data_IF_928484812363
#
_entry.id   IF_928484812363
#
_cell.length_a   1.000
_cell.length_b   1.000
_cell.length_c   1.000
_cell.angle_alpha   90.00
_cell.angle_beta   90.00
_cell.angle_gamma   90.00
#
_symmetry.space_group_name_H-M   'P 1'
#
loop_
_entity.id
_entity.type
_entity.pdbx_description
1 polymer ?
#
# COMPACT_ATOMS: atom_id res chain seq x y z
N UNK A 1 15.70 8.78 2.69
CA UNK A 1 15.88 7.54 2.49
C UNK A 1 15.01 6.31 3.10
N UNK A 2 14.19 5.59 2.48
CA UNK A 2 13.09 5.20 2.65
C UNK A 2 13.60 4.05 3.92
N UNK A 3 13.21 3.73 5.41
CA UNK A 3 13.09 2.72 6.46
C UNK A 3 12.48 1.53 6.23
N UNK A 4 12.39 0.78 5.20
CA UNK A 4 11.43 -0.42 5.30
C UNK A 4 11.38 -1.33 6.19
N UNK A 5 10.61 -2.00 6.37
CA UNK A 5 10.44 -2.63 7.24
C UNK A 5 11.30 -4.37 7.53
N UNK A 6 12.33 -4.73 7.75
CA UNK A 6 13.33 -5.51 7.32
C UNK A 6 12.84 -6.84 7.08
N UNK A 7 13.04 -7.52 6.03
CA UNK A 7 12.29 -8.65 5.98
C UNK A 7 11.67 -9.71 7.37
N UNK A 8 13.09 -10.48 7.83
CA UNK A 8 11.94 -11.36 8.88
C UNK A 8 11.25 -10.20 9.89
N UNK A 9 11.08 -9.37 9.94
CA UNK A 9 9.91 -8.18 10.24
C UNK A 9 8.78 -8.49 9.16
N UNK A 10 8.86 -8.63 8.03
CA UNK A 10 7.48 -8.13 7.87
C UNK A 10 6.29 -8.94 8.19
N UNK A 11 6.59 -10.37 7.60
CA UNK A 11 6.05 -11.71 7.85
C UNK A 11 6.14 -12.28 9.21
N UNK A 12 5.00 -12.72 9.97
CA UNK A 12 5.28 -14.22 10.94
C UNK A 12 5.02 -15.06 10.30
N UNK A 13 6.11 -16.40 11.29
CA UNK A 13 6.42 -17.39 11.21
C UNK A 13 5.27 -18.49 10.17
N UNK A 14 4.01 -17.76 10.04
CA UNK A 14 2.95 -18.64 8.89
C UNK A 14 3.16 -17.90 7.46
N UNK A 15 4.13 -16.71 7.07
CA UNK A 15 3.80 -15.79 6.88
C UNK A 15 3.13 -15.19 6.14
N UNK A 16 2.69 -14.57 7.02
CA UNK A 16 1.40 -13.31 7.46
C UNK A 16 1.78 -12.07 7.40
N UNK A 17 2.00 -10.76 6.39
CA UNK A 17 2.29 -9.64 6.75
C UNK A 17 1.96 -9.20 8.13
N UNK A 18 2.35 -8.42 8.94
CA UNK A 18 2.36 -7.87 10.00
C UNK A 18 1.17 -6.76 10.27
N UNK A 19 0.68 -6.02 8.73
CA UNK A 19 -0.59 -5.44 8.40
C UNK A 19 -1.94 -5.59 7.80
N UNK A 20 -1.55 -7.27 7.69
CA UNK A 20 -2.64 -7.82 7.00
C UNK A 20 -3.04 -8.42 7.95
N UNK A 21 -3.25 -8.13 9.60
CA UNK A 21 -3.90 -9.03 10.77
C UNK A 21 -5.29 -9.03 10.84
N UNK A 22 -6.27 -8.46 9.83
CA UNK A 22 -7.62 -8.48 9.53
C UNK A 22 -7.89 -9.78 8.25
N UNK A 23 -6.65 -10.04 7.37
CA UNK A 23 -7.24 -11.16 6.77
C UNK A 23 -5.97 -12.44 6.81
N UNK A 24 -6.63 -13.56 7.04
CA UNK A 24 -5.36 -14.43 6.75
C UNK A 24 -5.26 -14.52 4.93
N UNK A 25 -3.92 -14.00 4.95
CA UNK A 25 -3.36 -13.81 3.19
C UNK A 25 -1.84 -13.82 3.60
N UNK A 26 -1.08 -14.50 3.33
CA UNK A 26 0.20 -14.64 3.07
C UNK A 26 0.54 -13.26 2.30
N UNK A 27 1.96 -13.26 2.31
CA UNK A 27 3.02 -12.50 1.53
C UNK A 27 2.62 -12.84 0.06
N UNK A 28 2.73 -13.47 -0.19
CA UNK A 28 2.66 -14.15 -1.46
C UNK A 28 1.23 -14.28 -2.28
N UNK A 29 0.05 -14.26 -1.53
CA UNK A 29 -0.87 -14.18 -2.33
C UNK A 29 -1.03 -12.52 -2.07
N UNK A 30 -0.65 -12.09 -1.29
CA UNK A 30 -0.97 -10.38 -1.14
C UNK A 30 0.08 -9.74 -2.29
N UNK A 31 0.85 -10.22 -3.07
CA UNK A 31 1.54 -10.16 -4.44
C UNK A 31 0.95 -10.03 -5.20
N UNK A 32 0.52 -11.42 -5.52
CA UNK A 32 0.02 -12.24 -6.65
C UNK A 32 -1.42 -11.15 -6.91
N UNK A 33 -2.08 -10.87 -5.40
CA UNK A 33 -3.13 -9.95 -5.79
C UNK A 33 -2.62 -8.64 -6.25
N UNK A 34 -1.95 -7.99 -6.11
CA UNK A 34 -1.44 -6.56 -6.65
C UNK A 34 -0.90 -6.89 -7.78
N UNK A 35 -0.84 -8.05 -8.20
CA UNK A 35 -0.67 -8.14 -9.97
C UNK A 35 -2.17 -8.43 -11.04
N UNK A 36 -3.35 -8.61 -9.65
CA UNK A 36 -4.63 -9.13 -11.14
C UNK A 36 -4.59 -8.06 -11.87
N UNK A 37 -5.52 -8.20 -12.99
CA UNK A 37 -6.09 -7.25 -14.31
C UNK A 37 -7.32 -6.80 -13.46
N UNK A 38 -7.86 -7.37 -12.65
CA UNK A 38 -8.74 -6.26 -11.97
C UNK A 38 -8.74 -5.36 -11.33
N UNK A 39 -9.07 -4.13 -12.01
CA UNK A 39 -8.51 -2.76 -11.25
C UNK A 39 -9.39 -2.28 -10.26
N UNK A 40 -10.72 -3.33 -9.65
CA UNK A 40 -11.00 -2.78 -8.82
C UNK A 40 -10.66 -3.62 -7.30
N UNK A 41 -10.25 -5.40 -7.55
CA UNK A 41 -9.83 -5.83 -6.95
C UNK A 41 -8.39 -5.15 -6.38
N UNK A 42 -7.98 -4.77 -7.56
CA UNK A 42 -6.48 -4.62 -7.10
C UNK A 42 -6.20 -2.87 -6.94
N UNK A 43 -7.25 -2.11 -6.40
CA UNK A 43 -7.55 -0.91 -5.63
C UNK A 43 -7.87 -1.23 -4.20
N UNK A 44 -8.58 -2.18 -4.13
CA UNK A 44 -9.07 -2.76 -2.68
C UNK A 44 -7.79 -2.92 -1.89
N UNK A 45 -6.97 -3.99 -2.82
CA UNK A 45 -5.70 -4.39 -1.98
C UNK A 45 -4.71 -3.72 -1.72
N UNK A 46 -4.23 -2.16 -2.68
CA UNK A 46 -3.68 -0.98 -2.37
C UNK A 46 -4.02 -0.03 -1.36
N UNK A 47 -5.14 -0.37 -1.26
CA UNK A 47 -5.59 0.86 -0.39
C UNK A 47 -5.53 0.48 0.34
N UNK A 48 -6.11 -1.27 1.23
CA UNK A 48 -5.78 -1.92 2.12
C UNK A 48 -4.11 -1.85 2.50
N UNK A 49 -3.45 -1.77 1.87
CA UNK A 49 -1.78 -2.00 2.29
C UNK A 49 -1.23 -0.35 2.80
N UNK A 50 -2.19 0.80 1.88
CA UNK A 50 -1.64 2.03 2.61
C UNK A 50 -2.78 2.35 3.43
N UNK A 51 -3.83 1.81 4.03
CA UNK A 51 -4.31 1.85 5.35
C UNK A 51 -3.64 1.44 6.47
N UNK A 52 -2.98 0.06 6.31
CA UNK A 52 -2.59 -0.59 7.45
C UNK A 52 -0.86 -1.09 7.58
N UNK A 53 -0.47 -0.88 6.29
CA UNK A 53 1.43 -0.73 6.52
C UNK A 53 1.62 0.76 6.99
N UNK A 54 2.71 1.00 7.56
CA UNK A 54 3.90 1.97 7.23
C UNK A 54 3.91 3.02 5.58
N UNK A 55 3.95 3.85 5.79
CA UNK A 55 4.42 4.80 4.32
C UNK A 55 5.28 3.78 3.48
N UNK A 56 6.77 3.94 4.43
CA UNK A 56 7.91 3.21 3.90
C UNK A 56 7.46 1.72 3.23
N UNK A 57 6.92 1.05 3.52
CA UNK A 57 6.52 -0.51 3.28
C UNK A 57 5.70 -0.38 1.97
N UNK A 58 4.63 0.90 2.23
CA UNK A 58 3.85 0.88 0.80
C UNK A 58 4.14 0.88 -0.32
N UNK A 59 5.68 1.99 -0.51
CA UNK A 59 6.60 1.70 -1.66
C UNK A 59 7.33 0.84 -2.05
N UNK A 60 7.61 -0.08 -0.91
CA UNK A 60 8.13 -1.07 -1.53
C UNK A 60 7.24 -2.33 -2.18
N UNK A 61 5.65 -1.68 -2.44
CA UNK A 61 5.30 -3.07 -2.98
C UNK A 61 4.43 -1.98 -4.26
N UNK A 62 3.76 -0.53 -4.30
CA UNK A 62 3.57 -0.16 -5.50
C UNK A 62 4.30 1.43 -5.29
N UNK A 63 4.03 1.71 -6.82
CA UNK A 63 5.03 2.82 -6.39
C UNK A 63 4.06 4.73 -6.67
N UNK A 64 4.66 5.23 -6.08
CA UNK A 64 3.70 6.53 -6.51
C UNK A 64 2.94 6.82 -7.50
N UNK A 65 3.99 6.73 -8.57
CA UNK A 65 2.60 7.06 -9.81
C UNK A 65 1.61 6.16 -9.88
N UNK A 66 2.44 4.67 -9.73
CA UNK A 66 1.02 3.50 -10.06
C UNK A 66 -0.27 4.29 -8.96
N UNK A 67 0.18 4.65 -7.49
CA UNK A 67 -0.79 4.98 -6.60
C UNK A 67 -1.68 6.37 -7.06
N UNK A 68 -1.18 6.92 -7.15
CA UNK A 68 -1.63 8.00 -8.31
C UNK A 68 -2.60 7.58 -9.13
N UNK A 69 -2.33 6.98 -10.28
CA UNK A 69 -3.12 6.24 -11.56
C UNK A 69 -4.52 5.74 -10.99
N UNK A 70 -4.21 4.99 -9.44
CA UNK A 70 -5.43 4.16 -8.93
C UNK A 70 -6.06 5.21 -7.95
N UNK A 71 -5.90 6.30 -7.73
CA UNK A 71 -6.10 6.97 -6.62
C UNK A 71 -8.02 7.45 -6.55
N UNK A 72 -8.15 7.25 -7.79
CA UNK A 72 -9.88 7.82 -8.12
C UNK A 72 -10.61 6.37 -7.26
N UNK A 73 -10.17 5.05 -8.13
CA UNK A 73 -10.75 3.89 -7.13
C UNK A 73 -10.32 3.41 -6.24
N UNK A 74 -9.13 3.92 -5.84
CA UNK A 74 -8.61 3.36 -4.15
C UNK A 74 -9.39 4.47 -2.56
N UNK A 75 -9.23 5.55 -3.06
CA UNK A 75 -9.43 6.51 -2.34
C UNK A 75 -10.37 6.22 -0.65
N UNK A 76 -11.53 5.59 -1.09
CA UNK A 76 -12.55 4.67 -0.75
C UNK A 76 -11.97 4.13 0.20
N UNK A 77 -11.29 3.26 0.19
CA UNK A 77 -10.77 1.96 0.81
C UNK A 77 -9.43 2.74 1.76
N UNK A 78 -9.20 3.77 1.76
CA UNK A 78 -8.21 4.34 2.56
C UNK A 78 -8.68 4.74 4.22
N UNK A 79 -10.21 4.85 4.61
CA UNK A 79 -10.45 5.33 5.46
C UNK A 79 -9.76 6.57 6.18
N UNK A 80 -9.37 6.74 7.44
CA UNK A 80 -8.63 7.64 8.18
C UNK A 80 -7.79 8.09 7.23
N UNK A 81 -7.02 7.33 6.80
CA UNK A 81 -5.25 7.74 6.59
C UNK A 81 -5.35 8.48 5.47
N UNK A 82 -6.81 8.59 4.43
CA UNK A 82 -7.47 9.23 3.31
C UNK A 82 -6.39 10.20 3.43
N UNK A 83 -6.12 11.50 4.22
CA UNK A 83 -6.10 12.84 4.19
C UNK A 83 -4.29 12.87 4.15
N UNK A 84 -4.14 12.09 5.10
CA UNK A 84 -2.34 11.66 5.13
C UNK A 84 -2.19 11.23 4.08
N UNK A 85 -2.65 10.79 3.37
CA UNK A 85 -2.16 10.32 1.55
C UNK A 85 -2.27 11.43 0.90
N UNK A 86 -3.00 11.83 0.65
CA UNK A 86 -3.67 12.87 0.00
C UNK A 86 -2.21 14.63 0.47
N UNK A 87 -1.99 14.87 1.59
CA UNK A 87 -1.06 15.49 1.76
C UNK A 87 -0.02 14.97 1.28
N UNK A 88 0.94 13.75 1.53
CA UNK A 88 1.82 13.54 1.39
C UNK A 88 2.30 14.03 -0.03
N UNK A 89 1.69 13.16 -0.84
CA UNK A 89 1.46 13.56 -2.56
C UNK A 89 1.69 14.72 -3.16
N UNK A 90 0.57 15.50 -2.50
CA UNK A 90 0.72 17.14 -2.38
C UNK A 90 1.80 17.85 -2.64
N UNK A 91 2.25 17.44 -1.09
CA UNK A 91 3.35 17.84 -0.60
C UNK A 91 4.21 17.65 -1.92
N UNK A 92 5.23 16.46 -2.04
CA UNK A 92 5.78 16.12 -2.95
C UNK A 92 5.58 16.37 -4.64
N UNK A 93 4.37 16.60 -5.39
CA UNK A 93 4.38 17.27 -5.87
C UNK A 93 4.80 19.26 -6.43
N UNK A 94 4.36 19.88 -5.27
CA UNK A 94 4.92 20.97 -5.20
C UNK A 94 6.46 21.18 -4.94
N UNK A 95 7.29 20.14 -4.09
CA UNK A 95 8.60 19.70 -4.53
C UNK A 95 9.23 18.82 -5.92
N UNK A 96 8.38 18.78 -6.86
CA UNK A 96 9.12 18.33 -8.05
C UNK A 96 9.26 17.46 -7.46
N UNK A 97 8.71 16.39 -7.19
CA UNK A 97 9.36 14.60 -6.50
C UNK A 97 8.38 14.00 -7.99
N UNK A 98 6.84 14.36 -7.96
CA UNK A 98 6.37 13.21 -8.46
C UNK A 98 5.18 14.00 -9.47
#
# INVERSE_FOLDING_TARGET
MLGPTPAERLVDQEGHPYFLWDCHMTLEEFREGLRTTDPEARAYLVGKLMRQAKPDDVFSFVSPREIRGFWPLLERYLGKTRDFWAWLFESWEALGHV
#
